data_IF_074865983405
#
_entry.id   IF_074865983405
#
_cell.length_a   1.000
_cell.length_b   1.000
_cell.length_c   1.000
_cell.angle_alpha   90.00
_cell.angle_beta   90.00
_cell.angle_gamma   90.00
#
_symmetry.space_group_name_H-M   'P 1'
#
loop_
_entity.id
_entity.type
_entity.pdbx_description
1 polymer ?
#
# COMPACT_ATOMS: atom_id res chain seq x y z
N UNK A 1 -79.26 7.58 2.41
CA UNK A 1 -78.37 6.53 2.56
C UNK A 1 -77.67 7.18 1.87
N UNK A 2 -76.26 6.06 1.91
CA UNK A 2 -74.53 6.52 1.51
C UNK A 2 -74.45 7.90 2.53
N UNK A 3 -73.60 8.07 3.53
CA UNK A 3 -72.69 7.12 3.96
C UNK A 3 -71.40 7.03 3.44
N UNK A 4 -70.40 7.57 3.42
CA UNK A 4 -68.82 6.73 3.42
C UNK A 4 -67.94 8.22 4.84
N UNK A 5 -67.50 7.39 5.82
CA UNK A 5 -66.85 8.28 6.41
C UNK A 5 -65.26 7.89 5.97
N UNK A 6 -64.45 8.81 6.94
CA UNK A 6 -63.76 8.90 7.75
C UNK A 6 -62.37 8.56 6.82
N UNK A 7 -61.14 8.96 6.58
CA UNK A 7 -59.84 8.15 7.16
C UNK A 7 -58.86 9.81 7.50
N UNK A 8 -58.32 9.95 8.87
CA UNK A 8 -57.73 10.89 9.93
C UNK A 8 -56.17 10.63 9.68
N UNK A 9 -55.92 12.12 10.02
CA UNK A 9 -54.63 12.02 10.66
C UNK A 9 -53.38 11.34 9.97
N UNK A 10 -52.08 12.22 9.98
CA UNK A 10 -50.85 12.55 11.03
C UNK A 10 -49.97 13.61 10.08
N UNK A 11 -49.45 14.88 10.71
CA UNK A 11 -47.85 14.81 10.54
C UNK A 11 -47.44 16.29 10.45
N UNK A 12 -47.65 17.21 11.53
CA UNK A 12 -47.05 18.47 11.11
C UNK A 12 -45.64 18.49 10.39
N UNK A 13 -45.43 20.21 9.90
CA UNK A 13 -44.16 20.78 9.43
C UNK A 13 -44.63 21.71 8.89
N UNK A 14 -44.49 22.72 9.71
CA UNK A 14 -44.72 24.24 9.42
C UNK A 14 -43.44 25.02 9.42
N UNK A 15 -42.46 25.34 8.60
CA UNK A 15 -41.78 26.28 8.87
C UNK A 15 -41.59 27.43 7.26
N UNK A 16 -42.57 28.37 7.29
CA UNK A 16 -42.42 29.74 6.51
C UNK A 16 -41.52 29.94 5.85
N UNK A 17 -42.80 30.51 4.60
CA UNK A 17 -41.58 31.51 3.62
C UNK A 17 -41.26 33.11 3.86
N UNK A 18 -40.10 32.77 2.75
CA UNK A 18 -39.73 34.71 2.87
C UNK A 18 -38.59 34.61 1.49
N UNK A 19 -39.65 34.57 0.40
CA UNK A 19 -38.98 35.47 -0.66
C UNK A 19 -38.56 36.71 -0.70
N UNK A 20 -37.10 36.29 -1.62
CA UNK A 20 -36.30 37.64 -2.04
C UNK A 20 -36.45 36.92 -3.46
N UNK A 21 -36.74 38.29 -4.54
CA UNK A 21 -36.83 38.44 -5.74
C UNK A 21 -35.48 38.85 -6.46
N UNK A 22 -35.18 38.32 -7.54
CA UNK A 22 -34.83 38.64 -8.32
C UNK A 22 -33.57 37.82 -9.74
N UNK A 23 -34.51 37.31 -11.07
CA UNK A 23 -33.56 36.90 -11.57
C UNK A 23 -32.24 37.21 -12.92
N UNK A 24 -31.49 36.81 -13.10
CA UNK A 24 -31.17 36.97 -14.59
C UNK A 24 -29.26 37.14 -14.54
N UNK A 25 -28.02 36.22 -14.38
CA UNK A 25 -27.23 36.85 -15.68
C UNK A 25 -26.38 35.29 -15.60
N UNK A 26 -26.76 34.79 -16.60
CA UNK A 26 -25.54 34.18 -17.03
C UNK A 26 -23.64 33.61 -16.28
N UNK A 27 -23.96 32.27 -16.07
CA UNK A 27 -22.38 31.97 -16.25
C UNK A 27 -22.79 30.32 -15.89
N UNK A 28 -21.97 29.67 -16.93
CA UNK A 28 -22.37 28.51 -17.41
C UNK A 28 -21.17 27.88 -16.09
N UNK A 29 -22.02 26.96 -15.16
CA UNK A 29 -21.23 26.02 -14.14
C UNK A 29 -20.63 24.64 -14.70
N UNK A 30 -19.45 24.96 -15.53
CA UNK A 30 -18.57 24.11 -16.48
C UNK A 30 -18.54 22.98 -14.76
N UNK A 31 -19.31 21.76 -15.33
CA UNK A 31 -19.35 20.45 -14.95
C UNK A 31 -17.95 20.03 -14.48
N UNK A 32 -17.37 20.58 -13.38
CA UNK A 32 -16.26 20.14 -13.33
C UNK A 32 -16.23 18.79 -12.57
N UNK A 33 -16.28 17.37 -13.81
CA UNK A 33 -15.93 16.13 -13.49
C UNK A 33 -14.66 15.97 -12.73
N UNK A 34 -15.09 15.05 -11.58
CA UNK A 34 -14.56 14.61 -10.74
C UNK A 34 -13.03 14.06 -11.59
N UNK A 35 -12.08 14.53 -12.11
CA UNK A 35 -10.76 13.82 -12.84
C UNK A 35 -10.82 12.81 -11.83
N UNK A 36 -10.85 11.68 -12.53
CA UNK A 36 -10.98 9.99 -11.41
C UNK A 36 -9.41 10.07 -11.18
N UNK A 37 -9.78 9.40 -9.79
CA UNK A 37 -8.17 9.43 -9.05
C UNK A 37 -7.23 8.63 -10.48
N UNK A 38 -6.07 9.39 -10.54
CA UNK A 38 -4.87 8.90 -11.36
C UNK A 38 -4.67 7.57 -11.13
N UNK A 39 -4.97 6.90 -12.57
CA UNK A 39 -4.63 5.03 -12.13
C UNK A 39 -3.24 5.03 -11.54
N UNK A 40 -3.46 3.79 -10.78
CA UNK A 40 -2.25 3.40 -9.92
C UNK A 40 -1.38 2.98 -10.68
N UNK A 41 -0.60 3.97 -11.01
CA UNK A 41 0.43 2.73 -12.33
C UNK A 41 1.90 3.29 -11.59
N UNK A 42 2.81 2.49 -11.61
CA UNK A 42 3.81 2.27 -10.69
C UNK A 42 4.69 3.72 -11.42
N UNK A 43 5.20 4.11 -10.61
CA UNK A 43 6.75 4.96 -10.79
C UNK A 43 7.46 4.43 -11.65
N UNK A 44 8.23 5.44 -12.30
CA UNK A 44 9.62 4.62 -13.09
C UNK A 44 10.66 3.80 -12.19
N UNK A 45 10.70 4.76 -10.65
CA UNK A 45 11.55 4.18 -9.64
C UNK A 45 11.02 3.10 -8.79
N UNK A 46 9.90 2.36 -9.00
CA UNK A 46 8.87 1.12 -8.78
C UNK A 46 9.27 0.46 -9.60
N UNK A 47 8.87 1.06 -10.70
CA UNK A 47 9.43 -0.09 -12.09
C UNK A 47 11.08 -0.85 -11.53
N UNK A 48 11.72 -0.14 -11.56
CA UNK A 48 13.33 -0.27 -11.39
C UNK A 48 13.25 -1.38 -10.25
N UNK A 49 12.81 -0.68 -8.84
CA UNK A 49 12.57 -1.74 -7.69
C UNK A 49 12.02 -3.14 -8.18
N UNK A 50 11.02 -3.57 -8.96
CA UNK A 50 10.43 -4.37 -8.90
C UNK A 50 11.08 -4.83 -9.92
N UNK A 51 11.93 -4.60 -10.68
CA UNK A 51 12.74 -5.63 -11.63
C UNK A 51 13.85 -6.28 -11.31
N UNK A 52 14.65 -5.27 -10.16
CA UNK A 52 15.68 -5.55 -9.54
C UNK A 52 14.84 -7.09 -8.52
N UNK A 53 14.02 -6.76 -7.52
CA UNK A 53 13.55 -8.15 -6.42
C UNK A 53 12.63 -9.58 -7.49
N UNK A 54 12.53 -8.98 -8.96
CA UNK A 54 12.36 -10.32 -9.81
C UNK A 54 13.79 -10.85 -10.46
N UNK A 55 14.46 -10.30 -9.97
CA UNK A 55 16.42 -10.58 -10.74
C UNK A 55 16.66 -11.33 -9.99
N UNK A 56 16.17 -11.14 -8.54
CA UNK A 56 16.66 -11.88 -7.29
C UNK A 56 16.50 -13.28 -7.38
N UNK A 57 15.03 -13.22 -7.83
CA UNK A 57 14.07 -14.56 -8.20
C UNK A 57 14.37 -15.18 -8.94
N UNK A 58 15.18 -14.83 -10.08
CA UNK A 58 15.55 -15.60 -11.14
C UNK A 58 17.39 -15.94 -11.13
N UNK A 59 17.72 -15.71 -10.02
CA UNK A 59 19.22 -16.07 -10.33
C UNK A 59 19.16 -17.77 -9.46
N UNK A 60 19.96 -18.31 -10.10
CA UNK A 60 20.19 -20.15 -9.75
C UNK A 60 21.46 -20.37 -9.43
N UNK A 61 21.70 -21.61 -8.92
CA UNK A 61 23.19 -22.04 -9.22
C UNK A 61 23.79 -23.00 -9.78
N UNK A 62 24.47 -23.56 -10.63
CA UNK A 62 24.71 -24.67 -11.02
C UNK A 62 24.29 -25.87 -11.19
N UNK A 63 23.46 -26.12 -9.68
CA UNK A 63 23.08 -27.22 -9.13
C UNK A 63 21.31 -26.88 -9.68
N UNK A 64 20.72 -25.45 -10.30
CA UNK A 64 19.71 -25.34 -10.52
C UNK A 64 18.44 -24.67 -8.99
N UNK A 65 19.16 -24.46 -8.13
CA UNK A 65 18.81 -23.97 -6.88
C UNK A 65 18.90 -22.52 -6.40
N UNK A 66 17.83 -21.71 -6.28
CA UNK A 66 17.45 -20.23 -6.26
C UNK A 66 18.49 -20.00 -5.06
N UNK A 67 19.61 -19.31 -5.19
CA UNK A 67 20.26 -18.69 -4.03
C UNK A 67 20.00 -18.13 -2.89
N UNK A 68 18.26 -17.24 -3.37
CA UNK A 68 17.57 -16.26 -2.28
C UNK A 68 16.95 -16.80 -1.59
N UNK A 69 16.98 -17.76 -1.61
CA UNK A 69 15.84 -18.60 -0.69
C UNK A 69 16.55 -18.80 1.07
N UNK A 70 17.85 -18.92 1.34
CA UNK A 70 18.48 -18.49 2.49
C UNK A 70 17.18 -16.97 3.06
N UNK A 71 17.29 -16.24 2.59
CA UNK A 71 16.94 -14.95 2.42
C UNK A 71 15.54 -14.76 2.60
N UNK A 72 14.57 -15.32 2.00
CA UNK A 72 12.89 -15.48 2.07
C UNK A 72 12.97 -14.93 3.64
N UNK A 73 12.86 -15.46 4.17
CA UNK A 73 12.41 -15.33 5.76
C UNK A 73 13.61 -15.14 6.77
N UNK A 74 13.31 -14.46 7.90
CA UNK A 74 13.63 -14.81 9.39
C UNK A 74 13.48 -15.75 9.74
N UNK A 75 14.64 -16.32 10.79
CA UNK A 75 14.25 -17.69 11.43
C UNK A 75 13.60 -17.31 12.41
N UNK A 76 12.50 -18.25 13.40
CA UNK A 76 12.18 -17.90 13.94
C UNK A 76 12.58 -17.14 15.39
N UNK A 77 12.40 -16.32 15.85
CA UNK A 77 12.86 -15.72 17.32
C UNK A 77 13.00 -16.75 18.51
N UNK A 78 12.34 -18.04 18.49
CA UNK A 78 11.77 -18.64 19.33
C UNK A 78 13.19 -19.85 19.19
N UNK A 79 13.00 -20.53 18.03
CA UNK A 79 14.11 -21.35 17.01
C UNK A 79 15.49 -20.62 17.37
N UNK A 80 15.64 -19.67 17.12
CA UNK A 80 17.48 -18.61 17.15
C UNK A 80 17.28 -18.02 17.61
N UNK A 81 17.50 -17.63 19.07
CA UNK A 81 17.32 -16.33 19.82
C UNK A 81 18.57 -15.75 19.72
N UNK A 82 19.89 -16.38 19.49
CA UNK A 82 20.98 -15.65 19.20
C UNK A 82 21.14 -15.01 17.98
N UNK A 83 20.56 -15.37 17.11
CA UNK A 83 20.53 -14.59 15.56
C UNK A 83 19.83 -12.76 16.10
N UNK A 84 19.03 -12.38 16.93
CA UNK A 84 18.42 -11.52 17.03
C UNK A 84 19.31 -10.60 18.67
N UNK A 85 20.01 -11.15 18.99
CA UNK A 85 20.92 -10.98 19.60
C UNK A 85 21.95 -10.36 19.14
N UNK A 86 22.50 -11.26 18.30
CA UNK A 86 23.79 -10.04 17.31
C UNK A 86 23.29 -9.62 16.52
N UNK A 87 21.99 -9.56 15.96
CA UNK A 87 21.67 -8.57 14.40
C UNK A 87 21.18 -7.78 15.22
N UNK A 88 21.06 -6.57 15.23
CA UNK A 88 20.17 -5.00 15.41
C UNK A 88 19.22 -5.31 14.78
N UNK A 89 19.20 -5.40 13.19
CA UNK A 89 18.21 -5.26 12.75
C UNK A 89 17.81 -6.08 11.34
N UNK A 90 17.28 -7.18 11.81
CA UNK A 90 16.66 -8.41 11.23
C UNK A 90 15.78 -7.71 10.07
N UNK A 91 16.48 -8.67 9.40
CA UNK A 91 15.44 -7.74 7.34
C UNK A 91 15.23 -8.83 7.09
N UNK A 92 14.74 -9.59 5.86
CA UNK A 92 14.52 -10.69 4.92
C UNK A 92 13.59 -10.23 3.79
N UNK A 93 14.12 -11.00 2.54
CA UNK A 93 13.25 -10.48 1.22
C UNK A 93 11.67 -10.16 1.76
N UNK A 94 11.16 -11.24 2.60
CA UNK A 94 9.45 -11.17 2.32
C UNK A 94 9.05 -9.53 3.03
N UNK A 95 10.09 -9.04 3.95
CA UNK A 95 10.18 -8.16 4.81
C UNK A 95 10.39 -6.66 3.37
N UNK A 96 11.06 -6.99 2.89
CA UNK A 96 11.53 -5.78 1.91
C UNK A 96 10.39 -5.57 0.62
N UNK A 97 9.79 -6.86 0.10
CA UNK A 97 8.92 -6.62 -0.74
C UNK A 97 7.34 -6.34 -0.11
N UNK A 98 7.31 -6.65 1.48
CA UNK A 98 6.17 -6.06 1.79
C UNK A 98 6.37 -3.93 1.89
N UNK A 99 7.41 -3.55 2.24
CA UNK A 99 8.09 -2.40 2.52
C UNK A 99 7.74 -1.81 0.95
N UNK A 100 8.07 -2.34 -0.01
CA UNK A 100 7.68 -2.05 -1.72
C UNK A 100 6.35 -2.08 -1.61
N UNK A 101 5.23 -2.99 -1.33
CA UNK A 101 4.16 -2.80 -2.20
C UNK A 101 3.72 -1.73 -1.06
N UNK A 102 4.04 -1.79 0.21
CA UNK A 102 3.81 -0.54 0.93
C UNK A 102 3.96 0.95 0.48
N UNK A 103 4.65 0.73 -0.84
CA UNK A 103 5.01 2.35 -1.10
C UNK A 103 6.29 3.16 -0.61
N UNK A 104 6.89 2.30 0.46
CA UNK A 104 8.35 2.49 1.23
C UNK A 104 9.44 2.74 0.97
N UNK A 105 9.64 2.81 -0.39
CA UNK A 105 10.77 3.13 -1.00
C UNK A 105 9.99 4.42 -2.22
N UNK A 106 10.79 5.28 -1.82
CA UNK A 106 10.90 6.18 -2.75
C UNK A 106 12.01 6.52 -3.71
N UNK A 107 13.44 5.57 -3.83
CA UNK A 107 14.62 5.35 -4.40
C UNK A 107 14.65 4.42 -5.06
N UNK A 108 15.63 3.85 -5.70
CA UNK A 108 16.47 2.77 -5.74
C UNK A 108 17.08 2.67 -4.60
N UNK A 109 17.95 3.51 -4.50
CA UNK A 109 19.14 3.62 -3.32
C UNK A 109 18.47 3.08 -2.04
N UNK A 110 16.93 3.71 -1.41
CA UNK A 110 16.58 3.48 -0.37
C UNK A 110 16.09 1.72 -0.73
N UNK A 111 15.74 0.72 -1.39
CA UNK A 111 15.67 -1.01 -1.94
C UNK A 111 17.32 -0.99 -1.35
N UNK A 112 18.34 -0.99 -2.06
CA UNK A 112 19.86 -1.72 -2.38
C UNK A 112 20.36 -1.12 -0.53
N UNK A 113 20.02 -0.24 0.14
CA UNK A 113 20.28 0.27 1.57
C UNK A 113 19.67 -1.26 2.62
N UNK A 114 18.56 -1.83 2.14
CA UNK A 114 17.79 -2.49 3.17
C UNK A 114 18.39 -3.98 2.02
N UNK A 115 18.84 -4.13 1.15
CA UNK A 115 19.66 -5.29 0.52
C UNK A 115 20.64 -5.72 1.37
N UNK A 116 21.84 -4.34 1.30
CA UNK A 116 23.16 -4.90 1.81
C UNK A 116 22.43 -4.74 3.27
N UNK A 117 21.88 -4.19 3.96
CA UNK A 117 21.46 -4.55 5.40
C UNK A 117 21.15 -6.18 5.38
N UNK A 118 20.76 -6.79 4.82
CA UNK A 118 20.40 -8.16 4.73
C UNK A 118 21.69 -8.47 4.21
N UNK A 119 22.36 -8.28 3.30
CA UNK A 119 23.97 -9.27 3.21
C UNK A 119 24.85 -9.04 4.63
N UNK A 120 25.02 -7.78 5.22
CA UNK A 120 25.77 -7.44 5.85
C UNK A 120 25.25 -8.59 7.38
N UNK A 121 23.75 -8.66 7.69
CA UNK A 121 23.58 -8.99 8.62
C UNK A 121 23.81 -10.36 8.39
N UNK A 122 23.52 -11.26 7.43
CA UNK A 122 24.14 -12.52 6.93
C UNK A 122 25.61 -12.61 6.82
N UNK A 123 26.51 -11.79 6.71
CA UNK A 123 27.94 -11.85 6.89
C UNK A 123 28.04 -11.87 8.26
N UNK A 124 27.73 -11.00 9.27
CA UNK A 124 27.75 -10.60 10.66
C UNK A 124 27.33 -12.02 11.21
N UNK A 125 26.25 -12.95 10.82
CA UNK A 125 25.67 -13.68 11.82
C UNK A 125 26.26 -15.19 11.08
N UNK A 126 26.59 -15.32 9.84
CA UNK A 126 27.34 -16.57 9.22
C UNK A 126 28.92 -16.65 9.13
N UNK A 127 29.60 -15.37 9.87
CA UNK A 127 30.89 -15.50 9.70
C UNK A 127 31.50 -16.79 11.39
N UNK A 128 31.68 -17.59 10.56
CA UNK A 128 32.91 -18.72 11.33
C UNK A 128 32.79 -20.07 10.44
N UNK A 129 33.15 -19.66 8.75
CA UNK A 129 33.48 -21.08 8.37
C UNK A 129 35.44 -20.95 7.37
#
# INVERSE_FOLDING_TARGET
DDDDSDDDDTGRGRKTRKIGRRPDASREEEDHKKRGRPPKVLTPAEVRIDSVLKGLRKFKDESGELRILPFEKLPDKQELPEYYDAIQKPIALDMIRQKFKRKKYATVDDLIQDLDLMFENAKLFNEDD
#
